data_IF_519504988782
#
_entry.id   IF_519504988782
#
_cell.length_a   1.000
_cell.length_b   1.000
_cell.length_c   1.000
_cell.angle_alpha   90.00
_cell.angle_beta   90.00
_cell.angle_gamma   90.00
#
_symmetry.space_group_name_H-M   'P 1'
#
loop_
_entity.id
_entity.type
_entity.pdbx_description
1 polymer ?
#
# COMPACT_ATOMS: atom_id res chain seq x y z
N UNK A 1 -37.09 10.79 23.04
CA UNK A 1 -36.93 9.64 22.26
C UNK A 1 -36.84 9.99 20.72
N UNK A 2 -37.57 11.21 20.12
CA UNK A 2 -36.67 11.34 18.76
C UNK A 2 -35.59 12.06 18.72
N UNK A 3 -35.28 13.21 19.73
CA UNK A 3 -34.13 13.54 20.03
C UNK A 3 -33.12 12.44 20.00
N UNK A 4 -32.83 11.86 20.70
CA UNK A 4 -31.68 10.84 20.80
C UNK A 4 -31.92 10.04 19.38
N UNK A 5 -32.60 9.68 18.72
CA UNK A 5 -32.64 8.91 17.53
C UNK A 5 -32.26 9.57 16.52
N UNK A 6 -32.46 11.21 16.26
CA UNK A 6 -31.85 11.78 15.31
C UNK A 6 -30.23 12.12 15.54
N UNK A 7 -29.51 12.35 16.69
CA UNK A 7 -28.31 12.10 16.97
C UNK A 7 -27.73 11.18 16.69
N UNK A 8 -28.04 9.69 17.05
CA UNK A 8 -27.64 8.36 16.54
C UNK A 8 -27.60 8.47 14.92
N UNK A 9 -28.30 8.74 14.05
CA UNK A 9 -28.58 9.06 12.69
C UNK A 9 -27.35 9.65 12.31
N UNK A 10 -27.20 10.89 12.65
CA UNK A 10 -25.86 11.97 12.43
C UNK A 10 -24.87 11.39 12.55
N UNK A 11 -24.42 10.83 14.50
CA UNK A 11 -23.38 10.35 14.21
C UNK A 11 -22.97 9.26 13.17
N UNK A 12 -23.89 8.11 13.17
CA UNK A 12 -23.94 6.96 12.08
C UNK A 12 -23.28 7.74 10.54
N UNK A 13 -24.34 8.87 10.07
CA UNK A 13 -23.47 9.33 8.71
C UNK A 13 -22.34 10.35 9.05
N UNK A 14 -22.01 10.84 10.24
CA UNK A 14 -20.26 11.02 10.07
C UNK A 14 -19.49 10.00 10.33
N UNK A 15 -19.68 9.19 11.05
CA UNK A 15 -18.79 7.73 11.35
C UNK A 15 -18.45 7.35 9.49
N UNK A 16 -19.71 6.94 8.90
CA UNK A 16 -19.68 6.40 7.59
C UNK A 16 -19.06 7.65 6.42
N UNK A 17 -19.08 9.22 6.56
CA UNK A 17 -18.02 9.77 5.94
C UNK A 17 -16.79 9.37 6.27
N UNK A 18 -16.26 9.59 7.56
CA UNK A 18 -15.02 9.60 7.55
C UNK A 18 -14.31 8.37 7.17
N UNK A 19 -15.18 6.88 7.57
CA UNK A 19 -14.69 6.07 7.14
C UNK A 19 -14.47 5.96 5.47
N UNK A 20 -15.28 6.56 4.54
CA UNK A 20 -15.36 6.77 3.19
C UNK A 20 -14.42 7.49 2.55
N UNK A 21 -13.95 8.84 3.59
CA UNK A 21 -12.88 9.74 2.67
C UNK A 21 -11.19 8.98 2.89
N UNK A 22 -11.43 8.07 4.55
CA UNK A 22 -10.28 7.66 5.17
C UNK A 22 -9.96 6.26 3.69
N UNK A 23 -10.93 5.73 3.33
CA UNK A 23 -10.24 4.38 2.15
C UNK A 23 -9.86 5.33 0.94
N UNK A 24 -10.02 6.41 0.73
CA UNK A 24 -9.64 6.86 -0.45
C UNK A 24 -8.17 7.23 -0.69
N UNK A 25 -7.27 7.91 0.22
CA UNK A 25 -6.55 7.90 1.07
C UNK A 25 -5.28 6.75 1.03
N UNK A 26 -6.05 5.31 1.06
CA UNK A 26 -4.95 4.24 1.01
C UNK A 26 -5.40 3.61 -0.52
N UNK A 27 -4.97 4.91 -1.18
CA UNK A 27 -4.38 3.99 -2.45
C UNK A 27 -2.47 3.34 -2.46
N UNK A 28 -2.65 1.94 -2.28
CA UNK A 28 -1.37 1.41 -1.74
C UNK A 28 -0.88 1.85 -3.13
N UNK A 29 0.63 2.66 -2.50
CA UNK A 29 1.08 3.04 -3.64
C UNK A 29 1.64 1.78 -5.12
N UNK A 30 1.78 2.80 -6.19
CA UNK A 30 2.77 1.55 -7.35
C UNK A 30 3.72 1.54 -6.83
N UNK A 31 4.20 0.14 -7.05
CA UNK A 31 5.53 -0.52 -6.50
C UNK A 31 6.50 0.28 -7.38
N UNK A 32 7.75 0.79 -6.91
CA UNK A 32 8.95 1.06 -7.45
C UNK A 32 9.89 0.36 -8.76
N UNK A 33 9.76 0.58 -9.91
CA UNK A 33 10.09 -0.33 -10.89
C UNK A 33 11.55 -0.30 -11.17
N UNK A 34 12.54 -1.39 -10.49
CA UNK A 34 13.80 -1.66 -10.55
C UNK A 34 14.07 -2.52 -12.15
N UNK A 35 14.92 -2.24 -12.84
CA UNK A 35 15.80 -2.51 -13.98
C UNK A 35 16.84 -3.06 -13.76
N UNK A 36 17.18 -4.71 -13.36
CA UNK A 36 18.42 -4.92 -12.69
C UNK A 36 19.46 -5.54 -14.22
N UNK A 37 20.79 -4.40 -14.74
CA UNK A 37 21.44 -4.55 -15.71
C UNK A 37 22.83 -5.18 -15.25
N UNK A 38 22.97 -6.49 -15.85
CA UNK A 38 24.15 -6.82 -14.46
C UNK A 38 25.30 -7.54 -15.39
N UNK A 39 26.55 -8.17 -15.52
CA UNK A 39 27.09 -9.37 -15.91
C UNK A 39 27.26 -10.77 -15.68
N UNK A 40 26.64 -10.54 -13.95
CA UNK A 40 26.33 -12.13 -13.51
C UNK A 40 27.69 -12.49 -12.75
N UNK A 41 28.65 -11.62 -12.33
CA UNK A 41 29.50 -12.63 -11.25
C UNK A 41 29.04 -12.56 -10.30
N UNK A 42 30.13 -13.32 -9.44
CA UNK A 42 30.25 -13.79 -8.46
C UNK A 42 29.78 -13.06 -7.17
N UNK A 43 29.82 -11.62 -7.32
CA UNK A 43 29.50 -10.52 -6.04
C UNK A 43 28.07 -10.51 -6.60
N UNK A 44 27.75 -10.46 -8.22
CA UNK A 44 26.12 -10.04 -8.10
C UNK A 44 25.36 -11.06 -7.60
N UNK A 45 25.71 -11.87 -7.32
CA UNK A 45 24.75 -13.65 -6.89
C UNK A 45 23.88 -12.76 -5.79
N UNK A 46 24.91 -12.23 -4.79
CA UNK A 46 24.44 -12.06 -3.37
C UNK A 46 23.65 -10.38 -3.67
N UNK A 47 23.46 -10.05 -4.46
CA UNK A 47 23.18 -8.67 -4.84
C UNK A 47 21.55 -9.24 -5.08
N UNK A 48 21.15 -10.06 -6.08
CA UNK A 48 20.17 -10.78 -6.97
C UNK A 48 19.74 -11.13 -5.68
N UNK A 49 20.27 -12.45 -4.95
CA UNK A 49 19.26 -12.69 -3.44
C UNK A 49 19.28 -11.49 -2.74
N UNK A 50 19.68 -10.49 -2.61
CA UNK A 50 19.45 -10.01 -1.77
C UNK A 50 17.82 -9.03 -2.42
N UNK A 51 17.68 -8.46 -3.21
CA UNK A 51 16.88 -7.90 -4.07
C UNK A 51 15.72 -9.17 -4.35
N UNK A 52 15.88 -10.68 -4.34
CA UNK A 52 14.28 -10.99 -4.32
C UNK A 52 14.37 -11.71 -2.65
N UNK A 53 15.08 -11.39 -1.68
CA UNK A 53 14.50 -10.76 -0.13
C UNK A 53 13.28 -10.41 -0.07
N UNK A 54 13.96 -9.48 -0.50
CA UNK A 54 12.82 -7.74 -0.21
C UNK A 54 11.22 -7.70 -0.69
N UNK A 55 10.69 -6.91 -0.25
CA UNK A 55 9.31 -6.99 0.13
C UNK A 55 8.64 -6.53 -1.30
N UNK A 56 7.93 -7.77 -2.40
CA UNK A 56 8.25 -7.10 -3.77
C UNK A 56 6.25 -6.16 -3.62
N UNK A 57 5.45 -6.14 -2.68
CA UNK A 57 4.85 -4.68 -2.77
C UNK A 57 5.25 -3.66 -2.49
N UNK A 58 6.38 -3.46 -1.99
CA UNK A 58 7.13 -2.25 -2.81
C UNK A 58 7.94 -1.66 -3.85
N UNK A 59 8.47 -2.83 -4.19
CA UNK A 59 8.61 -2.58 -6.08
C UNK A 59 8.73 -3.87 -6.69
N UNK A 60 8.87 -3.57 -7.87
CA UNK A 60 8.68 -4.50 -9.32
C UNK A 60 10.55 -4.61 -9.76
N UNK A 61 10.73 -5.81 -9.79
CA UNK A 61 12.39 -6.03 -10.05
C UNK A 61 11.89 -6.74 -11.62
N UNK A 62 12.66 -5.66 -12.70
CA UNK A 62 12.54 -6.55 -13.90
C UNK A 62 14.64 -6.89 -14.10
N UNK A 63 14.20 -7.94 -15.26
CA UNK A 63 15.09 -8.79 -15.07
C UNK A 63 15.65 -8.47 -16.96
#
# INVERSE_FOLDING_TARGET
MKMLWLWSIFLCTVCMAITATARSTVHGGTPYRILLDTDVDVDDLFAILYLLKLNRSEFNLQV
#
